data_IF_542459784127
#
_entry.id   IF_542459784127
#
_cell.length_a   1.000
_cell.length_b   1.000
_cell.length_c   1.000
_cell.angle_alpha   90.00
_cell.angle_beta   90.00
_cell.angle_gamma   90.00
#
_symmetry.space_group_name_H-M   'P 1'
#
loop_
_entity.id
_entity.type
_entity.pdbx_description
1 polymer ?
#
# COMPACT_ATOMS: atom_id res chain seq x y z
N UNK A 1 -10.40 50.87 -22.68
CA UNK A 1 -11.62 49.50 -21.88
C UNK A 1 -11.14 49.43 -20.75
N UNK A 2 -11.53 50.28 -19.70
CA UNK A 2 -10.96 49.56 -18.31
C UNK A 2 -11.84 47.95 -17.63
N UNK A 3 -11.09 47.03 -17.40
CA UNK A 3 -11.60 46.28 -16.65
C UNK A 3 -12.39 45.69 -15.39
N UNK A 4 -13.63 45.99 -15.69
CA UNK A 4 -14.50 45.88 -14.80
C UNK A 4 -14.39 44.12 -13.79
N UNK A 5 -13.48 44.51 -12.37
CA UNK A 5 -13.24 43.59 -11.66
C UNK A 5 -14.68 43.21 -10.67
N UNK A 6 -14.72 41.55 -10.73
CA UNK A 6 -15.46 41.18 -9.90
C UNK A 6 -16.37 42.01 -8.78
N UNK A 7 -16.05 42.75 -8.26
CA UNK A 7 -16.45 43.59 -6.98
C UNK A 7 -17.52 45.06 -7.21
N UNK A 8 -17.38 45.23 -8.12
CA UNK A 8 -18.06 46.54 -9.09
C UNK A 8 -19.49 45.96 -9.32
N UNK A 9 -19.74 44.96 -9.74
CA UNK A 9 -21.11 44.35 -9.49
C UNK A 9 -22.20 43.60 -8.38
N UNK A 10 -21.47 44.62 -7.48
CA UNK A 10 -22.09 44.05 -6.24
C UNK A 10 -22.71 45.49 -5.56
N UNK A 11 -22.24 46.06 -6.03
CA UNK A 11 -22.58 47.83 -5.65
C UNK A 11 -23.86 48.52 -6.85
N UNK A 12 -24.87 48.15 -7.54
CA UNK A 12 -25.73 48.57 -8.35
C UNK A 12 -26.66 48.03 -7.90
N UNK A 13 -27.04 47.32 -6.77
CA UNK A 13 -28.60 47.08 -6.56
C UNK A 13 -29.19 47.96 -5.25
N UNK A 14 -29.03 48.93 -5.18
CA UNK A 14 -29.58 49.89 -4.18
C UNK A 14 -29.92 51.05 -4.11
N UNK A 15 -31.51 51.13 -5.26
CA UNK A 15 -32.07 52.12 -5.44
C UNK A 15 -33.54 51.91 -5.57
N UNK A 16 -34.31 52.07 -5.14
CA UNK A 16 -35.97 51.81 -5.17
C UNK A 16 -36.73 51.34 -3.82
N UNK A 17 -36.81 52.01 -2.81
CA UNK A 17 -37.51 51.20 -1.56
C UNK A 17 -38.34 52.73 -1.12
N UNK A 18 -39.97 52.60 -1.13
CA UNK A 18 -40.70 53.40 -1.07
C UNK A 18 -41.09 52.77 0.57
N UNK A 19 -41.29 54.27 1.47
CA UNK A 19 -41.34 53.93 2.98
C UNK A 19 -42.65 52.83 3.58
N UNK A 20 -42.27 51.36 4.09
CA UNK A 20 -42.92 50.92 4.74
C UNK A 20 -42.79 51.12 6.22
N UNK A 21 -43.53 50.86 6.79
CA UNK A 21 -44.07 50.60 8.56
C UNK A 21 -42.35 50.34 8.88
N UNK A 22 -42.68 50.96 10.58
CA UNK A 22 -41.44 50.24 11.10
C UNK A 22 -41.63 48.80 11.40
N UNK A 23 -41.19 47.44 11.42
CA UNK A 23 -41.11 46.82 11.95
C UNK A 23 -40.09 46.05 12.61
N UNK A 24 -39.89 45.78 13.78
CA UNK A 24 -38.89 45.40 14.68
C UNK A 24 -37.77 44.84 14.03
N UNK A 25 -36.52 45.10 13.94
CA UNK A 25 -35.53 44.49 13.87
C UNK A 25 -35.61 42.98 14.21
N UNK A 26 -35.96 42.42 13.38
CA UNK A 26 -35.16 40.86 13.08
C UNK A 26 -33.43 40.43 13.49
N UNK A 27 -33.25 40.39 14.79
CA UNK A 27 -32.27 39.36 15.20
C UNK A 27 -31.82 38.17 14.33
N UNK A 28 -31.12 38.71 12.93
CA UNK A 28 -30.74 37.59 12.27
C UNK A 28 -29.66 36.81 12.93
N UNK A 29 -29.85 35.99 14.00
CA UNK A 29 -29.08 35.53 14.56
C UNK A 29 -28.29 34.55 13.80
N UNK A 30 -26.58 34.73 13.82
CA UNK A 30 -25.91 34.17 12.48
C UNK A 30 -26.12 32.53 12.92
N UNK A 31 -26.60 32.05 11.33
CA UNK A 31 -27.10 30.36 11.43
C UNK A 31 -25.38 30.09 11.92
N UNK A 32 -25.67 29.33 12.71
CA UNK A 32 -23.97 28.37 13.23
C UNK A 32 -24.53 26.98 12.32
N UNK A 33 -24.04 27.29 11.17
CA UNK A 33 -23.77 26.43 9.84
C UNK A 33 -22.73 25.86 10.74
N UNK A 34 -22.06 24.72 11.80
CA UNK A 34 -21.21 23.92 11.37
C UNK A 34 -22.01 22.58 12.02
N UNK A 35 -21.90 22.03 10.75
CA UNK A 35 -21.64 20.70 11.31
C UNK A 35 -20.55 20.56 12.08
N UNK A 36 -20.12 19.30 12.89
CA UNK A 36 -19.19 18.86 13.52
C UNK A 36 -18.81 18.12 12.32
N UNK A 37 -17.25 18.54 12.73
CA UNK A 37 -16.13 17.58 11.57
C UNK A 37 -16.26 16.42 11.76
N UNK A 38 -16.22 15.61 11.18
CA UNK A 38 -15.83 14.28 11.24
C UNK A 38 -15.05 13.45 12.00
N UNK A 39 -13.40 14.23 11.84
CA UNK A 39 -12.44 13.75 13.14
C UNK A 39 -11.96 12.86 12.24
N UNK A 40 -12.35 12.03 11.75
CA UNK A 40 -11.91 10.86 10.31
C UNK A 40 -11.92 10.53 9.33
N UNK A 41 -11.21 9.80 9.10
CA UNK A 41 -11.05 9.54 7.15
C UNK A 41 -12.41 8.53 7.38
N UNK A 42 -13.20 8.52 5.79
CA UNK A 42 -13.77 7.55 5.22
C UNK A 42 -12.91 6.02 5.29
N UNK A 43 -13.50 5.04 5.55
CA UNK A 43 -12.90 3.53 5.51
C UNK A 43 -12.15 3.24 4.54
N UNK A 44 -10.76 3.24 4.02
CA UNK A 44 -9.86 2.94 3.24
C UNK A 44 -9.48 1.93 2.89
N UNK A 45 -10.58 1.19 1.66
CA UNK A 45 -10.75 0.15 1.33
C UNK A 45 -10.72 0.64 -0.68
N UNK A 46 -10.18 0.13 -1.68
CA UNK A 46 -10.62 0.34 -3.19
C UNK A 46 -10.73 -0.72 -3.85
N UNK A 47 -11.99 -1.26 -4.90
CA UNK A 47 -11.79 -1.88 -5.94
C UNK A 47 -12.05 -1.80 -6.78
N UNK A 48 -11.90 -3.37 -7.16
CA UNK A 48 -11.32 -3.20 -8.97
C UNK A 48 -11.59 -4.44 -9.59
N UNK A 49 -12.17 -4.87 -11.01
CA UNK A 49 -11.83 -5.83 -11.39
C UNK A 49 -10.71 -6.37 -11.93
N UNK A 50 -10.58 -7.18 -11.99
CA UNK A 50 -9.34 -8.44 -13.27
C UNK A 50 -10.24 -9.49 -13.85
N UNK A 51 -10.52 -8.88 -15.38
CA UNK A 51 -12.00 -9.92 -15.53
C UNK A 51 -12.96 -10.10 -14.92
N UNK A 52 -13.29 -11.69 -14.16
CA UNK A 52 -14.41 -11.64 -13.39
C UNK A 52 -13.99 -11.86 -12.13
N UNK A 53 -12.80 -11.72 -11.80
CA UNK A 53 -12.11 -11.39 -10.38
C UNK A 53 -12.22 -10.01 -9.76
N UNK A 54 -12.82 -9.88 -8.55
CA UNK A 54 -12.83 -8.89 -8.16
C UNK A 54 -11.81 -8.51 -6.69
N UNK A 55 -11.04 -7.32 -7.10
CA UNK A 55 -9.76 -6.73 -6.17
C UNK A 55 -10.27 -6.10 -4.88
N UNK A 56 -9.70 -5.95 -3.95
CA UNK A 56 -9.62 -4.92 -3.14
C UNK A 56 -8.57 -4.69 -2.48
N UNK A 57 -7.95 -3.63 -2.57
CA UNK A 57 -6.95 -2.83 -1.72
C UNK A 57 -7.30 -2.25 -0.65
N UNK A 58 -6.62 -2.64 0.58
CA UNK A 58 -7.13 -2.49 1.82
C UNK A 58 -6.17 -1.42 2.24
N UNK A 59 -6.35 -0.57 2.89
CA UNK A 59 -5.23 -0.06 3.59
C UNK A 59 -4.83 -0.15 5.16
N UNK A 60 -3.73 -0.64 5.11
CA UNK A 60 -3.79 -1.00 6.62
C UNK A 60 -3.01 0.58 7.48
N UNK A 61 -2.56 0.85 6.81
CA UNK A 61 -2.52 2.41 7.39
C UNK A 61 -1.71 3.11 6.79
N UNK A 62 -1.01 4.05 7.30
CA UNK A 62 0.32 5.33 6.95
C UNK A 62 0.91 5.50 7.70
N UNK A 63 2.62 5.11 7.93
CA UNK A 63 3.58 5.46 8.98
C UNK A 63 4.31 6.41 8.23
N UNK A 64 4.31 7.87 9.20
CA UNK A 64 4.92 9.00 8.72
C UNK A 64 6.38 8.79 9.28
N UNK A 65 7.55 8.49 8.38
CA UNK A 65 9.10 8.88 9.27
C UNK A 65 9.41 9.84 8.85
N UNK A 66 10.35 10.74 9.84
CA UNK A 66 11.33 11.71 9.77
C UNK A 66 12.45 11.27 8.89
N UNK A 67 12.95 12.44 8.17
CA UNK A 67 14.59 11.75 7.02
C UNK A 67 15.04 12.90 7.86
N UNK A 68 15.90 12.24 9.08
CA UNK A 68 17.20 12.66 9.57
C UNK A 68 18.28 12.24 8.81
N UNK A 69 18.12 11.23 8.11
CA UNK A 69 19.38 10.71 7.52
C UNK A 69 18.47 10.11 6.14
N UNK A 70 19.56 9.46 4.81
CA UNK A 70 19.00 9.09 3.80
C UNK A 70 18.45 8.03 4.08
N UNK A 71 17.51 7.58 3.59
CA UNK A 71 16.64 6.15 3.59
C UNK A 71 17.47 5.40 2.32
N UNK A 72 17.90 6.14 1.82
CA UNK A 72 18.74 5.44 0.33
C UNK A 72 20.19 5.21 0.73
N UNK A 73 20.48 4.10 0.51
CA UNK A 73 22.49 3.38 0.96
C UNK A 73 22.80 4.57 0.08
N UNK A 74 22.79 4.43 -0.84
CA UNK A 74 23.77 5.11 -2.44
C UNK A 74 23.08 6.44 -2.65
N UNK A 75 22.53 7.22 -2.30
CA UNK A 75 22.31 8.31 -2.25
C UNK A 75 21.97 9.56 -1.08
N UNK A 76 22.26 10.81 -1.34
CA UNK A 76 22.85 11.55 -0.06
C UNK A 76 20.85 12.10 0.07
N UNK A 77 20.98 12.53 1.57
CA UNK A 77 19.72 12.73 2.17
C UNK A 77 19.03 14.40 1.20
N UNK A 78 20.25 15.60 0.59
CA UNK A 78 19.68 16.26 0.06
C UNK A 78 19.21 15.77 -1.75
N UNK A 79 19.56 14.50 -2.24
CA UNK A 79 19.53 13.84 -3.38
C UNK A 79 17.86 14.12 -3.13
N UNK A 80 17.61 12.99 -2.33
CA UNK A 80 15.89 12.47 -1.74
C UNK A 80 15.21 13.49 -1.25
N UNK A 81 15.58 15.10 -1.10
CA UNK A 81 14.81 15.84 -0.22
C UNK A 81 14.69 16.49 -1.46
N UNK A 82 15.30 16.86 -2.42
CA UNK A 82 15.09 17.20 -3.92
C UNK A 82 13.79 16.39 -4.90
N UNK A 83 14.12 15.08 -4.63
CA UNK A 83 13.02 14.26 -5.16
C UNK A 83 11.88 14.21 -5.03
N UNK A 84 11.47 14.70 -3.27
CA UNK A 84 10.33 14.64 -2.49
C UNK A 84 9.68 16.15 -3.09
N UNK A 85 10.50 16.78 -2.88
CA UNK A 85 10.42 18.78 -3.31
C UNK A 85 9.27 18.68 -4.95
N UNK A 86 10.74 18.18 -5.55
CA UNK A 86 9.91 17.81 -7.08
C UNK A 86 8.47 16.86 -7.25
N UNK A 87 7.99 16.13 -6.36
CA UNK A 87 6.78 15.25 -6.17
C UNK A 87 6.02 16.31 -5.10
N UNK A 88 6.35 17.47 -5.07
CA UNK A 88 5.17 18.50 -4.27
C UNK A 88 4.91 17.29 -2.74
N UNK A 89 5.87 16.66 -2.44
CA UNK A 89 5.70 15.81 -0.71
C UNK A 89 6.38 16.67 0.33
N UNK A 90 6.46 16.85 1.23
CA UNK A 90 7.42 17.37 2.50
C UNK A 90 8.98 16.60 2.24
N UNK A 91 9.84 17.55 2.41
CA UNK A 91 11.25 17.30 2.16
C UNK A 91 11.76 16.75 3.34
N UNK A 92 11.10 16.61 4.77
CA UNK A 92 11.36 16.39 6.04
C UNK A 92 10.56 14.94 6.52
N UNK A 93 10.08 14.64 5.99
CA UNK A 93 9.47 13.23 5.99
C UNK A 93 8.96 12.42 5.13
N UNK A 94 8.49 11.49 5.26
CA UNK A 94 7.98 10.41 4.16
C UNK A 94 6.76 9.36 3.95
N UNK A 95 5.49 9.44 3.97
CA UNK A 95 4.22 8.81 4.45
C UNK A 95 4.84 7.25 3.95
N UNK A 96 4.90 6.20 4.73
CA UNK A 96 5.03 4.85 4.36
C UNK A 96 3.54 4.41 4.42
N UNK A 97 2.58 3.90 3.04
CA UNK A 97 1.84 3.31 2.80
C UNK A 97 1.68 1.59 3.04
N UNK A 98 0.49 0.95 3.54
CA UNK A 98 0.06 -0.06 3.77
C UNK A 98 -0.48 -0.99 3.45
N UNK A 99 -0.88 -1.76 1.85
CA UNK A 99 -2.02 -2.24 1.13
C UNK A 99 -1.93 -4.04 0.92
N UNK A 100 -2.16 -4.77 2.14
CA UNK A 100 -2.51 -5.97 2.04
C UNK A 100 -3.76 -5.94 0.70
N UNK A 101 -3.80 -7.18 -0.62
CA UNK A 101 -4.82 -6.94 -1.61
C UNK A 101 -5.50 -8.17 -1.21
N UNK A 102 -6.77 -7.64 -1.25
CA UNK A 102 -7.93 -9.15 -1.22
C UNK A 102 -8.58 -8.94 -2.51
N UNK A 103 -8.42 -10.72 -3.08
CA UNK A 103 -8.28 -11.59 -4.47
C UNK A 103 -9.95 -12.38 -4.05
N UNK A 104 -11.20 -12.47 -4.73
CA UNK A 104 -12.10 -12.97 -5.12
C UNK A 104 -12.11 -13.22 -6.55
N UNK A 105 -11.99 -14.66 -5.96
CA UNK A 105 -11.95 -15.71 -7.89
C UNK A 105 -13.34 -15.95 -7.66
N UNK A 106 -14.14 -15.87 -7.20
CA UNK A 106 -15.68 -16.03 -7.39
C UNK A 106 -15.53 -17.84 -6.62
N UNK A 107 -14.75 -18.69 -6.58
CA UNK A 107 -14.20 -19.46 -5.57
C UNK A 107 -13.56 -19.73 -4.35
N UNK A 108 -12.81 -18.44 -4.34
CA UNK A 108 -11.56 -18.67 -3.10
C UNK A 108 -11.93 -16.83 -2.65
N UNK A 109 -11.28 -16.59 -1.38
CA UNK A 109 -11.14 -15.28 -1.35
C UNK A 109 -9.51 -15.70 -0.55
N UNK A 110 -9.31 -15.00 -0.95
CA UNK A 110 -7.37 -15.10 -1.10
C UNK A 110 -6.98 -13.66 -0.37
N UNK A 111 -6.53 -13.49 0.56
CA UNK A 111 -5.66 -11.88 0.97
C UNK A 111 -3.98 -12.35 0.98
N UNK A 112 -3.34 -11.25 -0.09
CA UNK A 112 -2.58 -11.38 -0.40
C UNK A 112 -1.79 -10.57 0.91
N UNK A 113 -0.69 -10.82 1.75
CA UNK A 113 -0.38 -10.31 2.78
C UNK A 113 -1.05 -9.72 4.18
N UNK A 114 -0.67 -9.17 4.94
CA UNK A 114 -1.58 -9.03 6.26
C UNK A 114 -1.42 -7.93 7.18
N UNK A 115 -0.55 -7.00 6.59
CA UNK A 115 0.14 -5.81 7.37
C UNK A 115 0.53 -5.68 8.63
N UNK A 116 0.59 -4.62 9.16
CA UNK A 116 1.78 -4.47 10.65
C UNK A 116 0.99 -5.30 11.62
N UNK A 117 -0.31 -5.56 11.94
CA UNK A 117 -1.03 -6.39 12.96
C UNK A 117 -1.42 -5.38 13.88
N UNK A 118 -1.81 -5.85 15.40
CA UNK A 118 -2.60 -4.52 16.02
C UNK A 118 -1.63 -3.93 17.02
N UNK A 119 -0.30 -4.26 17.08
CA UNK A 119 0.83 -3.91 17.96
C UNK A 119 1.39 -2.65 17.55
N UNK A 120 0.69 -2.32 16.10
CA UNK A 120 0.95 -0.79 15.62
C UNK A 120 0.29 0.01 15.31
N UNK A 121 -1.15 -0.20 16.07
CA UNK A 121 -2.42 0.65 15.68
C UNK A 121 -1.88 2.30 16.26
N UNK A 122 -1.41 2.58 17.50
CA UNK A 122 -0.60 3.73 17.89
C UNK A 122 0.68 4.01 16.87
N UNK A 123 1.16 3.71 16.04
CA UNK A 123 2.11 4.37 15.05
C UNK A 123 1.29 4.52 13.73
N UNK A 124 -0.38 4.35 13.86
CA UNK A 124 -0.83 4.96 12.67
C UNK A 124 -1.26 3.46 11.47
N UNK A 125 -0.72 2.30 11.84
CA UNK A 125 -0.74 1.25 11.03
C UNK A 125 -1.62 0.06 12.07
N UNK A 126 -1.82 -1.45 11.35
CA UNK A 126 -2.72 -2.31 11.91
C UNK A 126 -4.25 -1.87 11.70
N UNK A 127 -4.57 -1.33 10.55
CA UNK A 127 -5.83 -1.39 10.51
C UNK A 127 -6.82 -1.95 9.51
N UNK A 128 -5.88 -3.15 8.98
CA UNK A 128 -6.20 -4.21 7.57
C UNK A 128 -7.58 -5.01 8.41
N UNK A 129 -7.77 -5.81 9.76
CA UNK A 129 -9.10 -6.15 10.08
C UNK A 129 -10.32 -5.32 10.26
N UNK A 130 -9.92 -3.77 10.71
CA UNK A 130 -10.79 -2.71 11.08
C UNK A 130 -11.44 -2.37 9.09
N UNK A 131 -10.66 -2.64 7.63
CA UNK A 131 -11.13 -1.99 6.56
C UNK A 131 -11.31 -3.13 5.62
N UNK A 132 -11.30 -4.32 6.40
CA UNK A 132 -11.68 -5.65 5.54
C UNK A 132 -13.31 -5.35 6.39
N UNK A 133 -13.63 -5.31 7.68
CA UNK A 133 -15.02 -5.40 7.85
C UNK A 133 -15.75 -4.26 7.25
N UNK A 134 -15.27 -3.35 7.08
CA UNK A 134 -15.60 -2.15 6.62
C UNK A 134 -15.99 -2.25 5.22
N UNK A 135 -15.06 -3.23 4.32
CA UNK A 135 -15.62 -3.79 2.90
C UNK A 135 -16.32 -5.13 3.08
N UNK A 136 -16.76 -5.67 4.03
CA UNK A 136 -18.00 -6.14 4.38
C UNK A 136 -17.47 -7.83 4.12
N UNK A 137 -15.99 -7.76 4.73
CA UNK A 137 -15.47 -8.94 4.66
C UNK A 137 -14.98 -9.72 6.25
N UNK A 138 -15.61 -10.67 6.67
CA UNK A 138 -15.63 -11.00 7.47
C UNK A 138 -14.05 -12.13 7.67
N UNK A 139 -12.73 -11.85 8.29
CA UNK A 139 -11.58 -12.39 8.76
C UNK A 139 -11.63 -14.45 8.36
N UNK A 140 -12.75 -14.58 8.76
CA UNK A 140 -13.17 -16.07 9.13
C UNK A 140 -13.57 -16.44 7.72
N UNK A 141 -14.24 -15.53 6.84
CA UNK A 141 -14.60 -16.26 5.13
C UNK A 141 -13.24 -16.11 4.26
N UNK A 142 -12.07 -15.84 4.84
CA UNK A 142 -10.63 -16.36 4.08
C UNK A 142 -10.14 -17.17 3.92
N UNK A 143 -10.04 -17.58 2.76
CA UNK A 143 -9.97 -19.31 2.32
C UNK A 143 -8.37 -20.00 2.35
N UNK A 144 -8.04 -18.43 1.83
CA UNK A 144 -6.13 -18.85 1.81
C UNK A 144 -5.20 -17.39 1.85
N UNK A 145 -4.52 -17.31 2.69
CA UNK A 145 -3.70 -15.97 3.17
C UNK A 145 -2.08 -16.76 2.23
N UNK A 146 -1.57 -15.80 1.61
CA UNK A 146 -0.57 -15.85 0.78
C UNK A 146 0.61 -14.90 1.15
N UNK A 147 1.72 -15.08 1.67
CA UNK A 147 2.77 -14.28 1.82
C UNK A 147 3.59 -13.84 1.05
N UNK A 148 3.76 -12.29 0.91
CA UNK A 148 4.91 -12.12 -0.14
C UNK A 148 6.08 -12.67 0.02
N UNK A 149 6.43 -12.19 1.58
CA UNK A 149 7.88 -12.23 2.40
C UNK A 149 8.00 -12.14 3.26
N UNK A 150 9.08 -12.07 4.58
CA UNK A 150 9.19 -12.02 5.69
C UNK A 150 9.25 -10.95 6.61
N UNK A 151 8.69 -9.24 5.90
CA UNK A 151 8.90 -8.39 6.65
C UNK A 151 7.59 -8.54 7.60
N UNK A 152 7.90 -7.22 8.81
CA UNK A 152 6.78 -7.47 9.74
C UNK A 152 5.71 -7.13 9.19
N UNK A 153 5.86 -6.08 8.73
CA UNK A 153 4.52 -5.76 7.94
C UNK A 153 3.72 -6.56 6.78
N UNK A 154 4.14 -7.49 6.04
CA UNK A 154 3.16 -8.52 5.49
C UNK A 154 2.79 -9.12 6.13
N UNK A 155 3.68 -9.69 7.70
CA UNK A 155 3.10 -11.23 8.50
C UNK A 155 2.84 -10.89 9.72
N UNK A 156 2.53 -9.82 10.62
CA UNK A 156 2.60 -9.78 11.74
C UNK A 156 0.87 -9.51 11.33
N UNK A 157 0.10 -9.41 10.58
CA UNK A 157 -1.44 -9.44 10.97
C UNK A 157 -1.99 -11.05 10.53
N UNK A 158 -0.93 -11.44 10.52
CA UNK A 158 -1.34 -13.13 10.76
C UNK A 158 -2.07 -13.41 12.68
N UNK A 159 -1.59 -12.43 13.46
CA UNK A 159 -1.95 -12.69 14.26
C UNK A 159 -2.36 -11.74 15.38
N UNK A 160 -3.15 -11.90 16.03
CA UNK A 160 -4.47 -10.72 17.01
C UNK A 160 -3.53 -10.56 17.98
N UNK A 161 -4.76 -9.52 18.95
CA UNK A 161 -3.59 -9.21 19.80
C UNK A 161 -3.21 -9.97 20.83
N UNK A 162 -4.23 -11.12 21.03
CA UNK A 162 -4.00 -12.15 22.10
C UNK A 162 -3.26 -13.49 21.41
N UNK A 163 -2.43 -13.45 20.30
CA UNK A 163 -1.38 -14.41 19.63
C UNK A 163 -2.66 -15.06 18.65
N UNK A 164 -3.77 -15.31 18.95
CA UNK A 164 -4.64 -16.14 18.03
C UNK A 164 -4.62 -15.70 16.57
N UNK A 165 -4.55 -16.55 16.17
CA UNK A 165 -4.94 -16.62 14.21
C UNK A 165 -5.63 -15.37 13.73
N UNK A 166 -5.53 -14.70 12.97
CA UNK A 166 -6.34 -13.20 12.55
C UNK A 166 -7.62 -13.95 11.57
N UNK A 167 -6.77 -15.15 10.81
CA UNK A 167 -8.10 -15.91 9.59
C UNK A 167 -7.56 -17.44 10.03
N UNK A 168 -8.52 -17.72 11.04
CA UNK A 168 -8.41 -19.00 11.44
C UNK A 168 -8.69 -20.20 10.60
N UNK A 169 -9.88 -19.89 9.48
CA UNK A 169 -9.86 -20.63 8.78
C UNK A 169 -9.24 -21.20 7.13
N UNK A 170 -7.81 -19.68 7.68
CA UNK A 170 -7.54 -19.89 6.07
C UNK A 170 -6.07 -21.03 5.90
N UNK A 171 -5.97 -21.41 4.55
CA UNK A 171 -4.47 -21.90 4.76
C UNK A 171 -3.42 -21.09 3.96
N UNK A 172 -2.92 -20.97 4.85
CA UNK A 172 -1.63 -19.99 5.43
C UNK A 172 -0.28 -20.18 4.21
N UNK A 173 -0.19 -19.76 3.11
CA UNK A 173 0.87 -20.40 2.16
C UNK A 173 1.89 -19.11 2.39
N UNK A 174 3.27 -19.69 2.00
CA UNK A 174 4.52 -18.72 1.78
C UNK A 174 5.17 -19.25 0.84
N UNK A 175 6.73 -18.37 0.83
CA UNK A 175 7.56 -18.52 -0.64
C UNK A 175 8.55 -19.67 0.31
N UNK A 176 8.74 -20.75 -0.33
CA UNK A 176 9.90 -21.55 -0.05
C UNK A 176 11.07 -21.17 0.42
N UNK A 177 11.39 -20.02 -0.15
CA UNK A 177 12.96 -19.65 0.00
C UNK A 177 12.83 -18.71 1.18
N UNK A 178 11.71 -18.23 1.39
CA UNK A 178 11.38 -17.29 2.57
C UNK A 178 11.63 -17.84 4.00
N UNK A 179 11.16 -18.89 3.73
CA UNK A 179 10.81 -20.07 4.72
C UNK A 179 11.82 -20.61 5.38
N UNK A 180 12.80 -21.59 4.51
CA UNK A 180 13.83 -21.59 4.48
C UNK A 180 15.12 -20.46 5.33
N UNK A 181 15.03 -19.80 4.52
CA UNK A 181 16.14 -18.70 4.85
C UNK A 181 15.49 -17.84 6.48
N UNK A 182 14.28 -17.55 6.50
CA UNK A 182 14.21 -16.74 7.96
C UNK A 182 13.87 -17.87 9.14
N UNK A 183 13.75 -19.00 9.06
CA UNK A 183 13.76 -20.45 10.30
C UNK A 183 14.92 -20.82 10.25
N UNK A 184 15.87 -20.68 9.59
CA UNK A 184 16.91 -21.59 10.27
C UNK A 184 17.77 -20.38 10.68
N UNK A 185 18.11 -20.62 12.05
CA UNK A 185 19.02 -19.77 13.12
C UNK A 185 20.60 -19.56 12.74
N UNK A 186 21.08 -20.43 12.01
CA UNK A 186 22.14 -20.65 11.65
C UNK A 186 22.56 -18.66 10.21
N UNK A 187 21.65 -18.78 9.83
CA UNK A 187 21.35 -17.46 9.18
C UNK A 187 21.48 -16.14 9.62
N UNK A 188 21.04 -16.29 10.90
CA UNK A 188 21.08 -14.80 12.11
C UNK A 188 22.69 -14.16 12.44
N UNK A 189 23.29 -14.98 12.57
CA UNK A 189 24.83 -14.55 12.85
C UNK A 189 25.25 -14.13 11.79
N UNK A 190 25.00 -14.38 10.10
CA UNK A 190 25.09 -14.27 8.66
C UNK A 190 24.80 -13.10 8.16
N UNK A 191 23.49 -12.43 8.82
CA UNK A 191 22.54 -11.48 8.05
C UNK A 191 23.27 -10.22 8.60
N UNK A 192 22.96 -9.23 8.13
CA UNK A 192 23.01 -8.18 8.93
C UNK A 192 21.86 -7.73 10.16
N UNK A 193 22.75 -6.59 10.61
CA UNK A 193 22.32 -6.84 11.93
C UNK A 193 20.94 -5.93 12.13
N UNK A 194 20.63 -5.12 11.20
CA UNK A 194 19.07 -4.91 11.03
C UNK A 194 18.19 -5.48 10.33
N UNK A 195 18.41 -7.13 10.18
CA UNK A 195 17.34 -7.83 9.80
C UNK A 195 17.25 -9.22 10.50
N UNK A 196 18.02 -9.02 12.14
CA UNK A 196 17.20 -9.72 12.60
C UNK A 196 15.96 -9.36 13.86
N UNK A 197 15.82 -8.37 13.68
CA UNK A 197 14.19 -8.28 14.06
C UNK A 197 13.51 -8.99 13.37
N UNK A 198 13.18 -9.46 11.67
CA UNK A 198 12.93 -10.08 11.16
C UNK A 198 12.63 -11.56 11.37
N UNK A 199 13.86 -11.89 11.56
CA UNK A 199 14.10 -13.25 12.53
C UNK A 199 12.96 -13.65 13.09
N UNK A 200 13.22 -12.90 14.84
CA UNK A 200 12.69 -12.72 15.74
C UNK A 200 11.06 -12.16 15.55
N UNK A 201 10.47 -11.87 14.85
CA UNK A 201 9.40 -12.07 14.17
C UNK A 201 8.82 -12.85 13.50
N UNK A 202 9.38 -14.03 12.88
CA UNK A 202 9.42 -14.95 11.91
C UNK A 202 8.96 -16.21 12.76
N UNK A 203 9.94 -16.29 13.33
CA UNK A 203 9.74 -17.21 15.28
C UNK A 203 8.31 -16.95 15.75
N UNK A 204 8.05 -15.50 16.25
CA UNK A 204 6.83 -15.10 16.65
C UNK A 204 5.35 -15.56 16.11
N UNK A 205 5.72 -14.96 14.79
CA UNK A 205 4.30 -15.26 13.89
C UNK A 205 4.21 -16.50 13.65
N UNK A 206 5.45 -17.74 13.15
CA UNK A 206 4.92 -18.69 12.69
C UNK A 206 5.40 -20.05 13.90
N UNK A 207 6.39 -19.88 15.00
CA UNK A 207 6.69 -20.80 15.45
C UNK A 207 5.33 -22.09 16.14
N UNK A 208 4.36 -21.64 16.65
CA UNK A 208 3.67 -22.35 16.59
C UNK A 208 2.23 -22.84 15.85
N UNK A 209 2.64 -22.51 14.35
CA UNK A 209 1.59 -22.79 12.99
C UNK A 209 2.66 -23.37 12.34
N UNK A 210 4.07 -23.60 12.33
CA UNK A 210 4.77 -23.98 11.54
C UNK A 210 4.23 -25.73 10.45
N UNK A 211 3.70 -26.54 11.25
CA UNK A 211 2.84 -27.73 10.46
C UNK A 211 1.49 -27.39 10.09
N UNK A 212 1.30 -26.10 10.18
CA UNK A 212 0.06 -25.64 9.45
C UNK A 212 0.18 -24.46 8.07
N UNK A 213 1.58 -24.50 7.76
CA UNK A 213 2.02 -23.47 6.32
C UNK A 213 2.68 -24.41 5.25
N UNK A 214 2.02 -24.01 4.43
CA UNK A 214 2.05 -24.64 3.10
C UNK A 214 2.76 -23.58 2.42
N UNK A 215 4.45 -24.33 1.84
CA UNK A 215 5.54 -23.56 1.01
C UNK A 215 5.04 -23.78 -0.70
N UNK A 216 4.98 -22.65 -0.99
CA UNK A 216 5.10 -23.00 -2.63
C UNK A 216 6.57 -22.40 -3.45
N UNK A 217 6.66 -22.59 -4.19
CA UNK A 217 7.40 -22.18 -5.28
C UNK A 217 7.06 -21.42 -6.12
N UNK A 218 8.24 -20.57 -6.63
CA UNK A 218 7.50 -19.57 -8.46
C UNK A 218 7.72 -20.33 -9.25
N UNK A 219 6.50 -19.92 -10.21
CA UNK A 219 6.65 -20.19 -11.56
C UNK A 219 5.28 -20.89 -11.26
N UNK A 220 4.67 -21.15 -9.56
CA UNK A 220 3.69 -22.17 -9.62
C UNK A 220 2.19 -21.05 -9.34
N UNK A 221 1.12 -21.52 -9.47
CA UNK A 221 -0.28 -21.34 -9.01
C UNK A 221 0.10 -21.22 -7.22
N UNK A 222 -0.69 -20.49 -6.40
CA UNK A 222 -0.89 -20.21 -5.17
C UNK A 222 -2.10 -20.27 -4.77
N UNK A 223 -3.08 -19.73 -5.81
CA UNK A 223 -4.49 -20.05 -5.55
C UNK A 223 -5.41 -20.12 -7.20
N UNK A 224 -6.12 -19.73 -7.89
CA UNK A 224 -6.44 -20.20 -8.90
C UNK A 224 -6.61 -18.79 -9.62
N UNK A 225 -5.54 -18.34 -10.65
CA UNK A 225 -5.10 -17.43 -11.52
C UNK A 225 -4.38 -16.42 -10.65
N UNK A 226 -3.61 -17.20 -9.71
CA UNK A 226 -2.89 -16.06 -8.86
C UNK A 226 -1.28 -16.82 -8.94
N UNK A 227 -0.70 -16.08 -9.72
CA UNK A 227 1.01 -17.02 -10.31
C UNK A 227 1.81 -16.48 -9.45
N UNK A 228 2.90 -17.06 -8.30
CA UNK A 228 3.77 -16.44 -7.75
C UNK A 228 5.32 -16.14 -8.74
N UNK A 229 5.41 -15.04 -8.87
CA UNK A 229 7.09 -14.75 -10.39
C UNK A 229 7.65 -14.43 -8.64
N UNK A 230 9.29 -14.92 -9.22
CA UNK A 230 9.98 -14.78 -8.93
C UNK A 230 10.56 -12.64 -8.81
N UNK A 231 10.58 -12.42 -7.79
CA UNK A 231 11.32 -11.05 -7.59
C UNK A 231 12.09 -11.03 -6.72
N UNK A 232 13.18 -11.74 -5.94
CA UNK A 232 14.24 -12.04 -5.20
C UNK A 232 14.85 -10.48 -4.94
N UNK A 233 15.87 -10.02 -3.86
CA UNK A 233 16.46 -8.86 -4.08
C UNK A 233 16.16 -8.14 -2.79
N UNK A 234 14.81 -7.53 -2.20
CA UNK A 234 14.39 -7.37 -1.31
C UNK A 234 14.25 -8.03 -0.06
N UNK A 235 13.85 -9.30 -0.42
CA UNK A 235 14.61 -10.27 0.62
C UNK A 235 14.86 -11.77 -0.26
N UNK A 236 15.61 -12.77 0.46
CA UNK A 236 15.99 -13.50 -0.30
C UNK A 236 14.66 -14.48 -1.76
N UNK A 237 13.55 -14.25 -0.56
CA UNK A 237 12.13 -15.16 -1.09
C UNK A 237 11.26 -14.39 -2.01
N UNK A 238 11.67 -13.02 -2.06
CA UNK A 238 10.10 -12.16 -2.22
C UNK A 238 9.93 -12.23 -3.79
N UNK A 239 8.39 -12.38 -3.36
CA UNK A 239 7.64 -13.15 -4.45
C UNK A 239 6.47 -11.62 -4.53
N UNK A 240 6.36 -11.63 -5.99
CA UNK A 240 5.67 -10.98 -6.74
C UNK A 240 4.15 -11.58 -6.86
N UNK A 241 3.34 -11.36 -7.79
CA UNK A 241 2.10 -12.52 -7.90
C UNK A 241 1.01 -11.39 -9.01
N UNK A 242 0.92 -12.43 -10.01
CA UNK A 242 0.53 -12.13 -11.69
C UNK A 242 -0.86 -12.77 -11.44
N UNK A 243 -2.27 -11.73 -11.25
CA UNK A 243 -3.65 -12.16 -11.16
C UNK A 243 -4.12 -12.13 -12.39
N UNK A 244 -4.50 -13.33 -12.33
CA UNK A 244 -5.27 -13.22 -14.42
C UNK A 244 -6.31 -13.63 -14.25
N UNK A 245 -7.41 -13.04 -14.86
CA UNK A 245 -8.82 -13.62 -15.32
C UNK A 245 -9.21 -13.37 -16.17
N UNK A 246 -9.59 -14.44 -17.61
CA UNK A 246 -9.69 -13.90 -18.90
C UNK A 246 -8.56 -13.43 -19.25
N UNK A 247 -9.20 -12.15 -20.07
CA UNK A 247 -8.09 -11.34 -20.36
C UNK A 247 -7.19 -10.16 -19.72
N UNK A 248 -8.21 -10.43 -18.44
CA UNK A 248 -7.46 -8.87 -17.28
C UNK A 248 -6.31 -9.87 -16.52
N UNK A 249 -5.26 -8.96 -16.46
CA UNK A 249 -4.54 -9.10 -15.58
C UNK A 249 -4.28 -7.79 -14.74
N UNK A 250 -3.42 -8.17 -13.44
CA UNK A 250 -2.57 -6.87 -12.89
C UNK A 250 -1.48 -7.70 -12.31
N UNK A 251 -0.34 -7.05 -11.80
CA UNK A 251 0.57 -7.43 -10.80
C UNK A 251 0.41 -6.71 -9.58
N UNK A 252 0.62 -7.69 -8.74
CA UNK A 252 0.53 -7.24 -7.04
C UNK A 252 1.98 -7.33 -6.90
N UNK A 253 2.80 -6.31 -6.83
CA UNK A 253 4.49 -6.34 -6.56
C UNK A 253 4.71 -6.39 -5.47
N UNK A 254 4.23 -6.57 -4.46
CA UNK A 254 4.67 -6.26 -3.10
C UNK A 254 6.02 -5.24 -2.89
N UNK A 255 6.60 -5.47 -2.80
CA UNK A 255 7.98 -4.81 -2.28
C UNK A 255 9.24 -4.61 -2.71
N UNK A 256 8.82 -4.68 -4.62
CA UNK A 256 9.66 -4.46 -5.25
C UNK A 256 10.05 -2.73 -5.58
N UNK A 257 9.47 -1.95 -5.07
CA UNK A 257 9.30 -0.57 -4.82
C UNK A 257 9.88 -0.03 -2.98
N UNK A 258 10.00 -0.93 -2.08
CA UNK A 258 10.32 -1.27 -1.19
C UNK A 258 10.29 0.41 -0.15
N UNK A 259 8.66 0.56 -0.42
CA UNK A 259 8.56 1.55 0.60
C UNK A 259 8.44 2.80 0.01
N UNK A 260 9.06 3.93 -0.78
CA UNK A 260 9.27 5.02 -1.38
C UNK A 260 8.69 5.22 -2.40
N UNK A 261 7.54 4.81 -3.38
CA UNK A 261 7.26 4.67 -4.74
C UNK A 261 7.56 5.99 -5.51
N UNK A 262 7.15 7.14 -5.12
CA UNK A 262 7.83 8.46 -5.70
C UNK A 262 9.48 8.16 -5.77
N UNK A 263 10.10 7.89 -4.72
CA UNK A 263 11.55 8.22 -5.06
C UNK A 263 12.24 7.24 -5.42
N UNK A 264 11.84 5.63 -5.52
CA UNK A 264 12.71 4.51 -5.82
C UNK A 264 11.63 4.31 -7.49
N UNK A 265 10.40 4.37 -8.03
CA UNK A 265 9.99 4.42 -9.30
C UNK A 265 10.74 5.35 -10.22
N UNK A 266 11.22 6.48 -9.71
CA UNK A 266 12.21 7.46 -10.40
C UNK A 266 13.58 7.38 -10.83
N UNK A 267 14.21 6.80 -9.41
CA UNK A 267 15.55 6.05 -9.54
C UNK A 267 15.70 4.93 -9.02
N UNK A 268 15.32 3.92 -10.14
CA UNK A 268 15.32 2.60 -9.88
C UNK A 268 16.60 1.78 -9.48
N UNK A 269 17.81 2.75 -9.45
CA UNK A 269 18.99 2.33 -9.25
C UNK A 269 19.28 2.54 -7.40
N UNK A 270 18.46 3.37 -6.87
CA UNK A 270 18.51 3.42 -5.35
C UNK A 270 18.29 2.79 -4.64
N UNK A 271 19.26 2.20 -4.14
CA UNK A 271 19.09 1.34 -2.72
C UNK A 271 18.83 0.92 -1.35
N UNK A 272 17.24 0.82 -1.27
CA UNK A 272 16.69 1.05 0.01
C UNK A 272 16.80 0.62 0.94
N UNK A 273 16.98 0.63 2.32
CA UNK A 273 17.75 0.56 3.38
C UNK A 273 17.56 -0.72 4.10
N UNK A 274 16.29 -1.21 3.76
CA UNK A 274 15.52 -2.41 3.51
C UNK A 274 15.72 -3.73 3.13
N UNK A 275 16.15 -3.49 1.74
CA UNK A 275 16.41 -4.22 0.95
C UNK A 275 17.65 -5.51 1.15
N UNK A 276 17.28 -6.59 1.50
CA UNK A 276 18.73 -7.50 1.87
C UNK A 276 20.02 -7.29 0.62
N UNK A 277 19.36 -7.32 -0.38
CA UNK A 277 20.26 -7.53 -1.49
C UNK A 277 20.21 -6.06 -2.40
N UNK A 278 20.94 -5.16 -2.37
CA UNK A 278 20.13 -3.48 -2.85
C UNK A 278 20.46 -4.02 -4.50
N UNK A 279 21.90 -4.77 -4.75
CA UNK A 279 22.13 -4.98 -6.55
C UNK A 279 20.97 -5.96 -7.09
N UNK A 280 20.85 -6.97 -6.38
CA UNK A 280 19.90 -8.01 -6.65
C UNK A 280 18.61 -7.03 -6.58
N UNK A 281 17.82 -6.42 -5.73
CA UNK A 281 16.59 -5.39 -5.84
C UNK A 281 16.76 -4.61 -7.23
N UNK A 282 18.12 -4.03 -7.25
CA UNK A 282 17.98 -3.18 -8.45
C UNK A 282 17.13 -3.89 -9.82
N UNK A 283 18.30 -5.06 -9.75
CA UNK A 283 17.81 -5.57 -11.30
C UNK A 283 16.58 -6.39 -11.18
N UNK A 284 15.80 -6.56 -10.30
CA UNK A 284 14.51 -7.23 -10.00
C UNK A 284 13.61 -6.36 -10.37
N UNK A 285 13.83 -5.14 -9.89
CA UNK A 285 12.98 -3.46 -9.91
C UNK A 285 12.91 -2.64 -11.73
N UNK A 286 14.34 -3.09 -11.74
CA UNK A 286 13.91 -2.48 -13.49
C UNK A 286 13.51 -3.53 -14.32
N UNK A 287 13.92 -4.81 -14.08
CA UNK A 287 13.40 -5.79 -15.02
C UNK A 287 12.06 -5.53 -15.21
N UNK A 288 11.89 -5.49 -14.16
CA UNK A 288 10.12 -5.76 -13.78
C UNK A 288 9.22 -4.35 -14.30
N UNK A 289 10.11 -3.40 -13.81
CA UNK A 289 9.46 -1.76 -14.52
C UNK A 289 9.55 -1.77 -15.93
N UNK A 290 10.60 -2.56 -16.58
CA UNK A 290 10.54 -2.67 -18.70
C UNK A 290 9.44 -3.47 -19.05
N UNK A 291 9.17 -4.37 -18.26
CA UNK A 291 7.65 -5.63 -18.56
C UNK A 291 6.65 -5.03 -18.50
N UNK A 292 6.70 -4.27 -17.59
CA UNK A 292 5.36 -3.14 -17.23
C UNK A 292 4.47 -2.06 -17.72
N UNK A 293 6.27 -1.23 -18.10
CA UNK A 293 6.03 -0.55 -19.01
C UNK A 293 5.80 -0.82 -20.55
N UNK A 294 6.20 -1.99 -21.27
CA UNK A 294 6.25 -2.66 -22.31
C UNK A 294 4.67 -3.07 -22.63
N UNK A 295 4.64 -4.20 -21.45
CA UNK A 295 3.39 -4.44 -21.72
C UNK A 295 2.00 -3.54 -21.69
N UNK A 296 2.28 -2.28 -20.74
CA UNK A 296 1.37 -1.58 -20.31
C UNK A 296 -0.03 -2.12 -19.06
N UNK A 297 1.06 -3.46 -18.52
CA UNK A 297 0.45 -4.19 -17.58
C UNK A 297 -0.16 -3.16 -16.12
N UNK A 298 -1.35 -3.71 -15.81
CA UNK A 298 -1.51 -2.72 -14.43
C UNK A 298 -0.88 -3.22 -13.29
N UNK A 299 -0.57 -2.47 -12.05
CA UNK A 299 0.15 -2.92 -11.22
C UNK A 299 -0.45 -2.12 -10.23
N UNK A 300 -0.14 -3.27 -8.82
CA UNK A 300 -0.46 -2.87 -7.36
C UNK A 300 0.76 -2.53 -6.62
N UNK A 301 0.85 -1.87 -5.89
CA UNK A 301 2.06 -1.99 -5.44
C UNK A 301 1.75 -1.54 -3.89
N UNK A 302 2.40 -2.27 -2.98
CA UNK A 302 2.08 -2.69 -1.29
C UNK A 302 2.52 -1.25 -0.59
N UNK A 303 3.40 -0.19 -1.05
CA UNK A 303 3.86 0.85 -0.60
C UNK A 303 3.70 2.32 -1.49
N UNK A 304 2.81 1.56 -2.59
CA UNK A 304 2.11 3.22 -3.32
C UNK A 304 0.96 4.04 -2.68
N UNK A 305 0.91 5.08 -2.93
CA UNK A 305 0.23 5.84 -2.97
C UNK A 305 -1.06 5.33 -2.85
N UNK A 306 -2.16 5.51 -1.87
CA UNK A 306 -3.59 4.86 -2.01
C UNK A 306 -3.98 5.61 -3.06
N UNK A 307 -4.64 4.81 -4.24
CA UNK A 307 -5.45 3.27 -3.99
C UNK A 307 -4.81 2.23 -4.39
N UNK A 308 -3.20 2.68 -4.16
CA UNK A 308 -2.50 1.65 -4.50
C UNK A 308 -1.95 1.31 -6.39
N UNK A 309 -2.67 1.33 -7.16
CA UNK A 309 -3.31 1.27 -8.38
C UNK A 309 -2.59 1.86 -9.47
N UNK A 310 -1.60 1.84 -10.70
CA UNK A 310 -1.41 2.46 -11.98
C UNK A 310 -1.10 1.89 -12.70
N UNK A 311 0.61 2.17 -13.33
CA UNK A 311 0.95 2.13 -14.73
C UNK A 311 2.26 2.09 -14.28
N UNK A 312 3.04 1.59 -14.88
CA UNK A 312 4.35 2.49 -14.99
C UNK A 312 5.18 2.54 -16.24
N UNK A 313 5.41 3.74 -16.54
CA UNK A 313 6.03 4.30 -17.71
C UNK A 313 7.37 4.88 -17.49
N UNK A 314 7.91 4.35 -18.95
CA UNK A 314 9.64 5.01 -18.63
C UNK A 314 9.81 6.60 -18.57
N UNK A 315 10.50 7.35 -17.94
CA UNK A 315 10.75 8.53 -17.71
C UNK A 315 12.06 8.51 -17.93
N UNK A 316 12.71 9.06 -18.81
CA UNK A 316 14.03 10.19 -18.63
C UNK A 316 15.28 8.06 -18.30
N UNK A 317 16.06 8.45 -17.47
CA UNK A 317 16.63 7.24 -16.71
C UNK A 317 16.11 6.36 -16.01
N UNK A 318 14.85 6.34 -15.79
CA UNK A 318 13.63 5.70 -14.21
C UNK A 318 12.60 5.90 -15.00
N UNK A 319 11.47 5.38 -14.11
CA UNK A 319 9.80 5.49 -14.54
C UNK A 319 9.18 6.56 -13.83
N UNK A 320 8.26 6.61 -14.18
CA UNK A 320 6.69 6.92 -13.19
C UNK A 320 5.73 6.16 -13.37
N UNK A 321 5.41 6.50 -12.11
CA UNK A 321 3.68 5.64 -11.60
C UNK A 321 2.44 6.74 -12.40
N UNK A 322 2.05 6.26 -13.09
CA UNK A 322 0.52 6.81 -13.54
C UNK A 322 -0.57 6.04 -12.65
N UNK A 323 -1.04 6.58 -11.61
CA UNK A 323 -2.45 6.00 -11.16
C UNK A 323 -3.52 6.04 -11.87
N UNK A 324 -3.92 5.29 -11.58
CA UNK A 324 -5.63 4.78 -12.13
C UNK A 324 -6.55 5.95 -11.87
N UNK A 325 -7.34 6.38 -12.61
CA UNK A 325 -8.33 7.40 -12.43
C UNK A 325 -9.35 6.20 -11.45
N UNK A 326 -10.09 7.00 -10.07
CA UNK A 326 -11.24 6.59 -9.93
C UNK A 326 -12.19 6.26 -10.28
N UNK A 327 -12.85 4.96 -10.25
CA UNK A 327 -14.14 4.92 -10.54
C UNK A 327 -14.76 4.20 -9.78
N UNK A 328 -16.21 4.69 -9.92
CA UNK A 328 -17.84 4.59 -8.65
C UNK A 328 -17.80 3.14 -8.94
N UNK A 329 -17.78 2.58 -9.99
CA UNK A 329 -18.58 1.26 -10.65
C UNK A 329 -17.49 0.35 -10.45
N UNK A 330 -17.95 -0.82 -10.42
CA UNK A 330 -17.62 -2.09 -10.27
C UNK A 330 -18.22 -2.92 -11.47
#
# INVERSE_FOLDING_TARGET
MTDLTRRMMLAGAAAAAAPLAATSPAVISPALAAAPTAGKQAPSYYRYKVGDYELTVILDGVRQVKLETSPIRNAKLEEVQAVLAASYLPKDQVGFYFHPTLVNTGSKLVLIDTGNGPGSIQAGTGMTPANLAAAGVDPKSIDVVVISHFHGDHISGLRTADGALAYPNAEIKVPAKEWAFWTDESNVSRSPQGQQPTFQNTKRIFGSIADKVTQYEWGKEVAPGILAQDTNGHTPGHTSFVVSSGAGKVLIQADVTAGYAPLVVANPNWQVGGDFDGTQAETTRRKLYDMLATDRMLVSGYHFPFPSLGYIEKAGSGYRLIPVNWNPAL
#
